data_IF_586491192837
#
_entry.id   IF_586491192837
#
_cell.length_a   1.000
_cell.length_b   1.000
_cell.length_c   1.000
_cell.angle_alpha   90.00
_cell.angle_beta   90.00
_cell.angle_gamma   90.00
#
_symmetry.space_group_name_H-M   'P 1'
#
loop_
_entity.id
_entity.type
_entity.pdbx_description
1 polymer ?
#
# COMPACT_ATOMS: atom_id res chain seq x y z
N UNK A 1 33.34 -21.89 17.50
CA UNK A 1 32.14 -21.81 17.85
C UNK A 1 31.47 -20.16 18.61
N UNK A 2 32.13 -20.03 19.70
CA UNK A 2 32.02 -19.01 20.74
C UNK A 2 31.77 -17.81 19.77
N UNK A 3 32.76 -17.74 18.84
CA UNK A 3 33.35 -16.86 18.09
C UNK A 3 32.40 -16.15 16.85
N UNK A 4 31.72 -17.13 16.40
CA UNK A 4 30.57 -16.82 15.16
C UNK A 4 28.76 -16.49 16.14
N UNK A 5 28.61 -16.99 16.97
CA UNK A 5 27.21 -17.00 17.55
C UNK A 5 27.68 -15.14 18.31
N UNK A 6 28.85 -14.86 18.66
CA UNK A 6 29.20 -13.11 19.43
C UNK A 6 29.08 -12.32 18.00
N UNK A 7 29.70 -12.62 16.76
CA UNK A 7 29.94 -12.11 15.70
C UNK A 7 28.83 -12.10 15.34
N UNK A 8 27.55 -12.72 14.89
CA UNK A 8 26.08 -11.95 14.42
C UNK A 8 25.56 -11.74 15.72
N UNK A 9 25.81 -12.09 16.93
CA UNK A 9 25.30 -10.70 18.54
C UNK A 9 25.54 -9.52 17.73
N UNK A 10 26.37 -9.05 17.80
CA UNK A 10 27.34 -7.97 17.54
C UNK A 10 26.99 -7.05 16.28
N UNK A 11 26.74 -7.77 14.77
CA UNK A 11 26.01 -7.56 13.92
C UNK A 11 24.89 -6.85 14.22
N UNK A 12 24.12 -7.80 14.69
CA UNK A 12 22.64 -7.69 15.08
C UNK A 12 22.41 -6.46 15.72
N UNK A 13 23.02 -5.86 16.53
CA UNK A 13 23.39 -4.79 17.52
C UNK A 13 23.76 -3.55 16.47
N UNK A 14 24.67 -3.89 15.75
CA UNK A 14 25.28 -2.92 14.96
C UNK A 14 24.48 -2.42 13.98
N UNK A 15 23.54 -3.10 13.24
CA UNK A 15 22.17 -3.14 12.30
C UNK A 15 21.61 -2.41 12.92
N UNK A 16 20.79 -2.72 14.38
CA UNK A 16 20.20 -2.25 15.03
C UNK A 16 20.58 -0.06 15.34
N UNK A 17 21.79 -0.24 15.38
CA UNK A 17 22.52 0.98 16.01
C UNK A 17 22.43 1.98 14.96
N UNK A 18 22.91 1.79 13.84
CA UNK A 18 22.96 2.27 12.49
C UNK A 18 21.56 2.22 12.05
N UNK A 19 20.17 1.61 12.04
CA UNK A 19 19.25 2.11 11.30
C UNK A 19 18.46 2.79 12.27
N UNK A 20 18.28 2.81 13.32
CA UNK A 20 17.69 3.65 14.46
C UNK A 20 18.22 4.91 14.82
N UNK A 21 19.20 5.58 14.17
CA UNK A 21 19.43 6.88 14.16
C UNK A 21 18.63 7.69 12.70
N UNK A 22 18.14 6.69 12.05
CA UNK A 22 16.52 7.55 11.61
C UNK A 22 15.13 7.21 12.01
N UNK A 23 15.07 6.59 13.09
CA UNK A 23 13.75 6.06 13.68
C UNK A 23 13.67 7.29 14.55
N UNK A 24 11.93 7.44 14.52
CA UNK A 24 11.37 8.64 15.37
C UNK A 24 10.23 8.07 15.59
N UNK A 25 9.98 7.87 16.39
CA UNK A 25 8.29 7.87 17.62
C UNK A 25 7.67 8.96 16.64
N UNK A 26 6.23 8.41 16.64
CA UNK A 26 5.69 9.50 15.93
C UNK A 26 4.01 9.27 16.69
N UNK A 27 4.00 10.79 17.16
CA UNK A 27 2.58 10.97 17.98
C UNK A 27 1.72 11.68 17.24
N UNK A 28 0.81 10.79 16.69
CA UNK A 28 -0.35 11.30 15.69
C UNK A 28 -1.72 10.47 16.59
N UNK A 29 -1.92 10.31 17.67
CA UNK A 29 -2.76 9.41 18.62
C UNK A 29 -3.18 9.86 19.72
N UNK A 30 -4.42 9.97 20.57
CA UNK A 30 -4.56 10.20 22.02
C UNK A 30 -3.70 9.27 22.63
N UNK A 31 -3.31 8.09 22.78
CA UNK A 31 -3.03 7.03 23.55
C UNK A 31 -1.74 6.62 22.47
N UNK A 32 -0.48 6.43 23.11
CA UNK A 32 0.95 5.81 23.25
C UNK A 32 1.62 6.21 21.52
N UNK A 33 2.85 6.28 21.37
CA UNK A 33 3.41 7.08 20.09
C UNK A 33 3.41 5.24 18.73
N UNK A 34 3.18 5.71 17.78
CA UNK A 34 3.96 4.60 16.04
C UNK A 34 5.24 5.19 15.77
N UNK A 35 5.95 4.63 14.99
CA UNK A 35 7.39 4.68 14.89
C UNK A 35 7.17 5.18 13.17
N UNK A 36 8.31 6.05 13.04
CA UNK A 36 8.19 6.49 11.76
C UNK A 36 9.89 6.20 11.32
N UNK A 37 9.86 6.94 10.10
CA UNK A 37 11.25 7.15 9.85
C UNK A 37 11.63 7.66 8.57
N UNK A 38 12.99 9.01 9.30
CA UNK A 38 13.37 10.02 8.29
C UNK A 38 13.67 9.54 6.95
N UNK A 39 12.99 9.65 6.33
CA UNK A 39 13.01 8.87 4.42
C UNK A 39 14.10 9.74 4.07
N UNK A 40 14.00 10.83 4.31
CA UNK A 40 14.97 11.66 3.34
C UNK A 40 14.58 13.24 4.10
N UNK A 41 15.64 14.22 4.20
CA UNK A 41 15.45 15.15 4.73
C UNK A 41 14.39 15.89 4.93
N UNK A 42 14.11 16.26 6.29
CA UNK A 42 12.07 16.80 6.56
C UNK A 42 10.88 16.08 6.40
N UNK A 43 11.61 14.64 5.77
CA UNK A 43 10.09 13.87 5.18
C UNK A 43 10.42 12.82 6.34
N UNK A 44 9.48 12.09 7.43
CA UNK A 44 9.12 10.79 7.80
C UNK A 44 8.08 10.41 6.99
N UNK A 45 8.27 9.02 6.98
CA UNK A 45 7.29 7.74 6.62
C UNK A 45 6.84 7.12 7.73
N UNK A 46 5.56 6.84 8.04
CA UNK A 46 5.26 6.26 8.98
C UNK A 46 4.21 5.06 8.07
N UNK A 47 3.29 4.92 8.94
CA UNK A 47 2.17 3.75 8.70
C UNK A 47 0.88 4.37 9.15
N UNK A 48 0.13 4.58 8.08
CA UNK A 48 -1.42 5.13 7.89
C UNK A 48 -2.33 5.03 9.04
N UNK A 49 -2.48 3.76 9.34
CA UNK A 49 -3.66 3.17 10.46
C UNK A 49 -3.27 3.93 11.86
N UNK A 50 -1.69 4.28 12.13
CA UNK A 50 -1.17 4.63 13.42
C UNK A 50 -1.38 6.37 13.28
N UNK A 51 -1.79 6.96 12.00
CA UNK A 51 -2.10 8.49 12.22
C UNK A 51 -4.04 8.75 12.21
N UNK A 52 -3.70 8.94 13.58
CA UNK A 52 -5.65 9.07 13.70
C UNK A 52 -5.65 10.44 14.01
N UNK A 53 -4.97 11.24 13.89
CA UNK A 53 -5.33 13.02 14.01
C UNK A 53 -4.72 13.72 12.67
N UNK A 54 -5.12 14.23 12.21
CA UNK A 54 -4.65 15.20 10.80
C UNK A 54 -3.81 16.91 11.53
N UNK A 55 -3.86 17.36 12.87
CA UNK A 55 -3.80 18.40 13.25
C UNK A 55 -2.76 18.00 14.96
N UNK A 56 -1.94 18.87 14.97
CA UNK A 56 -0.89 18.79 16.57
C UNK A 56 -0.45 17.26 16.78
N UNK A 57 0.20 16.74 15.11
CA UNK A 57 1.08 16.15 14.85
C UNK A 57 2.45 16.47 15.42
N UNK A 58 3.25 15.42 16.35
CA UNK A 58 4.24 15.50 16.68
C UNK A 58 5.43 14.99 16.58
N UNK A 59 6.78 14.90 16.57
CA UNK A 59 7.72 13.50 16.45
C UNK A 59 8.30 13.79 17.38
N UNK A 60 8.87 12.77 18.15
CA UNK A 60 10.27 12.47 19.21
C UNK A 60 11.75 11.85 18.24
N UNK A 61 12.26 12.34 17.99
CA UNK A 61 13.60 12.32 17.53
C UNK A 61 14.48 10.96 18.15
N UNK A 62 15.15 11.05 18.12
CA UNK A 62 16.48 9.61 18.76
C UNK A 62 17.10 10.21 19.93
N UNK A 63 16.88 11.56 19.60
CA UNK A 63 17.85 12.51 20.67
C UNK A 63 16.52 12.92 22.05
N UNK A 64 15.08 12.68 21.76
CA UNK A 64 13.85 12.88 22.57
C UNK A 64 13.66 14.27 22.54
N UNK A 65 14.24 14.67 21.84
CA UNK A 65 13.39 16.29 21.32
C UNK A 65 12.30 15.79 20.49
N UNK A 66 10.74 16.76 20.92
CA UNK A 66 9.61 16.61 20.21
C UNK A 66 9.90 17.85 19.11
N UNK A 67 9.28 17.40 18.08
CA UNK A 67 9.43 18.33 16.72
C UNK A 67 7.91 18.74 16.11
N UNK A 68 7.28 19.52 16.47
CA UNK A 68 6.08 19.40 15.20
C UNK A 68 6.47 19.22 13.91
N UNK A 69 5.15 18.40 13.49
CA UNK A 69 4.99 17.62 11.91
C UNK A 69 3.65 17.88 11.49
N UNK A 70 3.92 17.77 9.87
CA UNK A 70 1.82 18.27 9.54
C UNK A 70 2.43 17.00 8.26
N UNK A 71 1.03 16.46 8.28
CA UNK A 71 0.50 15.73 7.42
C UNK A 71 0.28 16.17 6.25
N UNK A 72 1.44 15.61 5.27
CA UNK A 72 1.38 15.76 3.65
C UNK A 72 0.61 15.34 3.46
N UNK A 73 0.55 14.39 3.75
CA UNK A 73 -0.54 13.08 2.94
C UNK A 73 -0.59 11.62 3.30
N UNK A 74 -1.58 10.59 2.83
CA UNK A 74 -1.68 9.68 3.16
C UNK A 74 -2.15 8.50 2.27
N UNK A 75 -2.28 7.10 2.32
CA UNK A 75 -2.55 6.42 1.25
C UNK A 75 -3.17 5.18 2.25
N UNK A 76 -4.19 4.92 2.61
CA UNK A 76 -4.80 3.68 2.88
C UNK A 76 -4.99 2.43 2.32
N UNK A 77 -4.58 2.54 0.92
CA UNK A 77 -4.62 1.62 0.16
C UNK A 77 -3.44 0.49 0.37
N UNK A 78 -2.02 1.48 0.23
CA UNK A 78 -0.47 0.84 0.94
C UNK A 78 -0.47 1.27 2.48
N UNK A 79 -1.08 1.90 3.07
CA UNK A 79 -1.28 1.62 4.89
C UNK A 79 0.62 2.53 4.98
N UNK A 80 0.86 4.13 4.31
CA UNK A 80 1.73 4.62 4.69
C UNK A 80 1.02 5.97 4.40
N UNK A 81 1.87 6.60 5.72
CA UNK A 81 1.55 8.39 5.38
C UNK A 81 2.68 8.61 5.37
N UNK A 82 2.79 10.45 5.15
CA UNK A 82 4.18 11.28 5.31
C UNK A 82 4.10 12.34 6.20
N UNK A 83 5.04 12.92 6.29
CA UNK A 83 5.24 14.06 7.53
C UNK A 83 6.42 14.79 7.21
N UNK A 84 5.73 16.01 6.82
CA UNK A 84 6.85 16.86 6.87
C UNK A 84 7.28 17.65 7.77
N UNK A 85 8.78 17.67 8.12
CA UNK A 85 9.35 18.48 9.12
C UNK A 85 9.98 19.55 9.35
N UNK A 86 9.91 20.74 10.01
CA UNK A 86 10.88 21.56 9.60
C UNK A 86 11.95 22.11 9.79
N UNK A 87 12.73 20.84 10.46
CA UNK A 87 14.33 20.58 10.79
C UNK A 87 14.59 19.30 10.16
N UNK A 88 15.79 19.46 9.48
CA UNK A 88 16.41 18.76 7.84
C UNK A 88 17.15 17.58 8.93
N UNK A 89 17.93 17.33 9.93
CA UNK A 89 18.77 17.48 10.51
C UNK A 89 19.02 16.10 11.59
N UNK A 90 17.80 14.95 11.15
CA UNK A 90 18.27 13.60 11.61
C UNK A 90 19.36 12.75 10.50
N UNK A 91 20.14 11.48 11.03
CA UNK A 91 20.24 10.76 10.22
C UNK A 91 19.01 10.34 9.41
N UNK A 92 19.50 10.21 8.14
CA UNK A 92 18.55 9.78 6.91
C UNK A 92 18.42 8.04 6.69
N UNK A 93 17.48 7.75 6.41
CA UNK A 93 17.55 6.40 6.23
C UNK A 93 18.50 6.09 4.96
N UNK A 94 19.39 5.23 5.55
CA UNK A 94 19.97 4.44 4.50
C UNK A 94 19.53 3.11 4.09
N UNK A 95 18.94 3.77 2.26
CA UNK A 95 17.93 2.47 1.76
C UNK A 95 18.76 1.42 1.24
N UNK A 96 18.59 0.26 1.41
CA UNK A 96 18.96 -1.05 1.18
C UNK A 96 17.72 -1.44 -0.29
N UNK A 97 17.81 -3.17 -1.07
CA UNK A 97 17.27 -3.38 -2.07
C UNK A 97 16.44 -4.57 -1.68
N UNK A 98 15.01 -4.19 -1.19
CA UNK A 98 14.17 -5.19 -0.72
C UNK A 98 13.93 -5.80 -2.04
N UNK A 99 14.65 -6.12 -3.18
CA UNK A 99 14.18 -7.66 -4.20
C UNK A 99 15.95 -8.28 -4.01
N UNK A 100 16.44 -7.65 -3.09
CA UNK A 100 17.44 -8.65 -2.74
C UNK A 100 16.67 -9.88 -1.88
N UNK A 101 15.99 -9.79 -0.99
CA UNK A 101 15.47 -10.44 0.02
C UNK A 101 14.96 -11.63 -0.23
N UNK A 102 15.36 -12.92 0.07
CA UNK A 102 15.21 -14.54 -0.31
C UNK A 102 14.32 -14.57 1.32
N UNK A 103 13.71 -15.56 0.80
CA UNK A 103 13.23 -16.38 2.32
C UNK A 103 14.19 -17.26 2.91
N UNK A 104 13.99 -16.77 4.07
CA UNK A 104 15.16 -17.09 5.53
C UNK A 104 15.98 -15.89 5.31
N UNK A 105 16.25 -15.38 5.19
CA UNK A 105 17.50 -14.42 5.33
C UNK A 105 16.81 -13.37 6.89
N UNK A 106 17.64 -13.89 7.23
CA UNK A 106 17.30 -12.71 8.83
C UNK A 106 17.02 -11.13 8.39
N UNK A 107 16.01 -10.75 9.21
CA UNK A 107 15.81 -9.33 9.14
C UNK A 107 15.50 -8.67 10.50
N UNK A 108 15.63 -8.00 10.80
CA UNK A 108 15.53 -7.18 12.22
C UNK A 108 13.99 -6.03 11.62
N UNK A 109 12.89 -5.98 12.68
CA UNK A 109 12.12 -5.07 12.93
C UNK A 109 12.37 -4.54 13.73
N UNK A 110 12.10 -2.66 13.54
CA UNK A 110 12.67 -1.81 14.78
C UNK A 110 11.08 -0.67 14.93
N UNK A 111 11.34 -0.35 16.39
CA UNK A 111 10.37 0.31 16.92
C UNK A 111 11.13 1.71 17.31
N UNK A 112 10.26 2.59 17.29
CA UNK A 112 10.80 3.85 18.10
C UNK A 112 11.63 3.51 19.79
N UNK A 113 12.27 4.01 20.25
CA UNK A 113 12.56 4.04 21.87
C UNK A 113 13.93 3.11 21.94
N UNK A 114 14.81 2.98 21.04
CA UNK A 114 14.92 1.99 19.98
C UNK A 114 14.70 0.79 20.66
N UNK A 115 13.21 0.18 19.80
CA UNK A 115 13.42 -1.50 20.21
C UNK A 115 13.64 -2.33 18.81
N UNK A 116 14.25 -3.75 18.98
CA UNK A 116 14.27 -4.48 18.14
C UNK A 116 13.09 -5.81 18.78
N UNK A 117 12.76 -6.48 17.15
CA UNK A 117 12.36 -7.51 17.07
C UNK A 117 13.25 -8.18 16.04
N UNK A 118 13.37 -9.75 16.28
CA UNK A 118 14.58 -10.44 15.19
C UNK A 118 13.74 -11.55 14.61
N UNK A 119 14.15 -12.31 13.16
CA UNK A 119 13.64 -13.48 12.73
C UNK A 119 14.01 -13.64 11.14
N UNK A 120 12.98 -13.86 10.30
CA UNK A 120 13.49 -14.51 8.88
C UNK A 120 11.64 -13.26 8.16
N UNK A 121 12.67 -13.10 6.65
CA UNK A 121 11.61 -13.35 5.51
C UNK A 121 10.94 -14.74 5.60
N UNK A 122 9.66 -15.23 5.69
CA UNK A 122 8.61 -16.04 5.42
C UNK A 122 8.34 -16.63 4.30
N UNK A 123 8.21 -15.44 3.20
CA UNK A 123 7.90 -15.49 2.00
C UNK A 123 7.55 -14.07 1.56
N UNK A 124 8.08 -14.62 0.20
CA UNK A 124 8.45 -13.62 -1.13
C UNK A 124 7.78 -13.58 -2.31
N UNK A 125 7.07 -13.16 -2.57
CA UNK A 125 5.76 -13.29 -3.96
C UNK A 125 6.16 -12.09 -4.55
N UNK A 126 5.66 -11.73 -5.88
CA UNK A 126 5.97 -10.49 -6.86
C UNK A 126 4.80 -9.72 -6.09
N UNK A 127 4.25 -8.54 -7.51
CA UNK A 127 3.47 -7.73 -7.25
C UNK A 127 2.30 -8.24 -6.35
N UNK A 128 1.54 -7.42 -5.93
CA UNK A 128 0.87 -7.33 -4.43
C UNK A 128 -0.01 -6.25 -4.55
N UNK A 129 -1.52 -6.44 -5.17
CA UNK A 129 -2.55 -5.53 -4.96
C UNK A 129 -3.31 -6.01 -3.68
N UNK A 130 -3.23 -5.18 -2.90
CA UNK A 130 -4.00 -4.95 -1.24
C UNK A 130 -5.56 -5.01 -1.37
N UNK A 131 -6.65 -5.06 -0.73
CA UNK A 131 -7.83 -5.19 -0.53
C UNK A 131 -8.77 -3.95 -0.79
N UNK A 132 -7.43 -2.86 -0.30
CA UNK A 132 -7.80 -1.21 -0.20
C UNK A 132 -7.72 -0.59 -1.80
N UNK A 133 -7.30 -1.34 -3.02
CA UNK A 133 -6.34 -0.75 -4.13
C UNK A 133 -5.32 -0.14 -3.89
N UNK A 134 -4.19 -0.52 -2.80
CA UNK A 134 -2.96 -0.15 -2.76
C UNK A 134 -2.14 -1.11 -3.78
N UNK A 135 -1.09 -0.84 -4.45
CA UNK A 135 -0.43 -1.75 -5.33
C UNK A 135 0.55 -1.54 -4.78
N UNK A 136 1.67 -2.71 -4.45
CA UNK A 136 2.88 -3.38 -3.61
C UNK A 136 3.38 -4.21 -4.27
N UNK A 137 4.79 -3.50 -4.49
CA UNK A 137 5.79 -3.75 -6.24
C UNK A 137 6.33 -5.36 -5.56
N UNK A 138 6.02 -6.12 -4.17
CA UNK A 138 6.14 -6.88 -3.70
C UNK A 138 6.07 -7.42 -2.39
N UNK A 139 5.13 -8.45 -2.06
CA UNK A 139 4.85 -9.34 -0.78
C UNK A 139 6.29 -9.67 -0.38
N UNK A 140 6.17 -9.46 1.22
CA UNK A 140 7.66 -9.37 1.81
C UNK A 140 6.81 -9.78 3.33
N UNK A 141 6.26 -11.16 3.72
CA UNK A 141 5.95 -11.89 5.02
C UNK A 141 6.83 -11.96 5.70
N UNK A 142 6.83 -11.69 6.99
CA UNK A 142 7.54 -11.85 7.73
C UNK A 142 7.70 -13.10 8.89
N UNK A 143 8.49 -13.80 9.52
CA UNK A 143 8.40 -14.60 10.77
C UNK A 143 9.18 -13.61 11.44
N UNK A 144 8.65 -12.80 12.39
CA UNK A 144 9.09 -12.09 13.67
C UNK A 144 7.53 -11.55 14.41
N UNK A 145 8.42 -10.69 16.16
CA UNK A 145 7.03 -10.25 16.69
C UNK A 145 7.10 -9.05 15.97
N UNK A 146 5.90 -7.91 15.94
CA UNK A 146 5.85 -6.65 15.80
C UNK A 146 4.88 -6.52 17.01
N UNK A 147 5.42 -5.81 17.76
CA UNK A 147 4.96 -4.93 19.24
C UNK A 147 3.75 -3.88 19.12
N UNK A 148 3.20 -3.22 19.61
CA UNK A 148 2.58 -1.83 19.52
C UNK A 148 3.45 -0.95 19.82
N UNK A 149 3.64 -0.56 18.34
CA UNK A 149 4.39 0.67 18.14
C UNK A 149 5.32 0.05 17.22
N UNK A 150 5.55 -0.94 16.69
CA UNK A 150 6.60 -1.26 15.72
C UNK A 150 5.94 -0.99 14.47
N UNK A 151 4.24 -0.48 13.68
CA UNK A 151 4.19 0.17 13.05
C UNK A 151 4.93 1.59 11.73
N UNK A 152 5.36 1.30 11.19
CA UNK A 152 6.00 2.44 10.99
C UNK A 152 6.96 2.75 10.74
N UNK A 153 7.35 1.99 11.49
CA UNK A 153 9.10 1.73 11.56
C UNK A 153 9.21 1.01 10.87
N UNK A 154 11.22 0.71 10.50
CA UNK A 154 11.52 0.05 9.23
C UNK A 154 12.06 -1.39 9.59
N UNK A 155 11.92 -1.82 8.40
CA UNK A 155 12.34 -3.18 8.31
C UNK A 155 14.03 -3.43 8.01
N UNK A 156 14.66 -4.10 8.66
CA UNK A 156 16.50 -3.72 8.36
C UNK A 156 16.70 -5.00 7.71
N UNK A 157 17.88 -5.53 7.04
CA UNK A 157 18.85 -6.25 6.79
C UNK A 157 19.84 -6.23 7.93
N UNK A 158 20.84 -7.41 7.43
CA UNK A 158 21.95 -7.58 8.77
C UNK A 158 23.22 -6.25 8.43
N UNK A 159 22.95 -5.39 7.45
CA UNK A 159 24.04 -4.59 6.86
C UNK A 159 23.62 -2.90 7.83
N UNK A 160 22.63 -3.03 8.26
CA UNK A 160 21.77 -1.88 9.13
C UNK A 160 21.00 -1.05 8.16
N UNK A 161 20.74 -1.58 6.90
CA UNK A 161 19.69 -0.71 5.73
C UNK A 161 18.43 -1.05 5.73
N UNK A 162 17.56 -0.02 5.67
CA UNK A 162 16.46 -0.39 5.38
C UNK A 162 15.76 -0.86 3.95
N UNK A 163 15.08 -2.15 4.49
CA UNK A 163 14.45 -2.71 3.05
C UNK A 163 13.23 -2.45 2.92
N UNK A 164 12.22 -2.15 3.75
CA UNK A 164 11.08 -1.92 4.20
C UNK A 164 10.51 -1.09 4.90
N UNK A 165 9.03 -0.79 5.23
CA UNK A 165 8.38 -0.30 6.57
C UNK A 165 7.47 -1.25 6.73
N UNK A 166 7.66 -1.95 8.00
CA UNK A 166 6.58 -2.96 8.87
C UNK A 166 5.12 -1.41 8.93
N UNK A 167 4.30 -2.91 8.60
CA UNK A 167 2.57 -2.51 8.77
C UNK A 167 2.17 -4.20 9.18
N UNK A 168 1.41 -3.85 10.29
CA UNK A 168 -0.28 -4.37 10.72
C UNK A 168 -1.27 -3.88 10.00
N UNK A 169 -1.43 -3.01 9.17
CA UNK A 169 -2.90 -2.42 8.35
C UNK A 169 -3.34 -3.14 7.68
N UNK A 170 -2.22 -3.66 6.72
CA UNK A 170 -2.25 -5.07 5.51
C UNK A 170 -2.30 -6.17 5.39
N UNK A 171 -2.04 -7.12 6.73
CA UNK A 171 -2.75 -8.25 7.38
C UNK A 171 -3.02 -8.45 8.55
N UNK A 172 -3.86 -9.13 8.83
CA UNK A 172 -4.16 -9.70 10.16
C UNK A 172 -4.17 -10.67 10.98
N UNK A 173 -2.87 -11.81 10.11
CA UNK A 173 -2.52 -12.67 10.80
C UNK A 173 -0.95 -12.80 10.72
N UNK A 174 -0.24 -12.24 9.82
CA UNK A 174 1.00 -12.37 9.92
C UNK A 174 1.76 -11.02 9.34
N UNK A 175 2.66 -10.62 9.90
CA UNK A 175 3.78 -9.57 9.66
C UNK A 175 4.39 -9.30 8.48
N UNK A 176 3.88 -8.16 7.88
CA UNK A 176 4.38 -7.96 6.29
C UNK A 176 5.09 -6.42 6.48
N UNK A 177 6.19 -6.07 5.42
CA UNK A 177 6.60 -4.74 5.21
C UNK A 177 6.34 -4.51 3.82
N UNK A 178 6.07 -2.92 3.49
CA UNK A 178 6.07 -2.68 2.61
C UNK A 178 7.29 -2.08 1.77
N UNK A 179 7.72 -2.90 0.55
CA UNK A 179 9.41 -2.36 -0.01
C UNK A 179 9.61 -1.16 -0.23
N UNK A 180 10.64 -0.83 -0.09
CA UNK A 180 11.72 0.50 -0.38
C UNK A 180 10.89 0.91 -1.56
N UNK A 181 10.73 0.48 -2.87
CA UNK A 181 10.55 0.90 -3.88
C UNK A 181 9.12 1.33 -3.98
N UNK A 182 7.96 1.16 -3.07
CA UNK A 182 6.36 1.50 -3.03
C UNK A 182 6.70 2.37 -1.89
N UNK A 183 7.05 2.58 -0.82
CA UNK A 183 7.68 3.96 0.15
C UNK A 183 7.94 4.72 -0.96
N UNK A 184 9.14 4.90 -1.47
CA UNK A 184 9.78 5.78 -2.15
C UNK A 184 8.46 6.33 -3.06
N UNK A 185 7.91 5.48 -4.32
CA UNK A 185 7.00 5.82 -5.26
C UNK A 185 5.64 6.65 -4.29
N UNK A 186 5.37 5.89 -3.29
CA UNK A 186 3.83 6.54 -2.96
C UNK A 186 4.17 7.81 -2.35
N UNK A 187 5.39 8.01 -1.46
CA UNK A 187 5.65 9.22 -0.73
C UNK A 187 6.10 10.13 -1.47
N UNK A 188 6.84 10.20 -2.86
CA UNK A 188 6.77 11.03 -3.54
C UNK A 188 5.34 11.28 -4.09
N UNK A 189 4.16 10.74 -4.82
CA UNK A 189 3.47 10.93 -4.75
C UNK A 189 2.22 11.84 -3.61
N UNK A 190 2.46 11.60 -2.63
CA UNK A 190 1.60 11.91 -1.50
C UNK A 190 2.47 13.45 -0.83
N UNK A 191 3.66 13.63 -1.28
CA UNK A 191 4.36 14.68 -0.98
C UNK A 191 3.90 16.14 -2.06
N UNK A 192 3.64 15.44 -3.39
CA UNK A 192 3.20 16.26 -4.58
C UNK A 192 1.75 16.28 -4.55
N UNK A 193 0.75 15.58 -4.16
CA UNK A 193 -0.77 15.96 -4.13
C UNK A 193 -1.57 15.42 -3.53
N UNK A 194 -0.61 15.26 -1.97
CA UNK A 194 -1.48 14.68 -0.81
C UNK A 194 -2.13 13.92 -0.88
N UNK A 195 -2.63 12.63 -1.56
CA UNK A 195 -2.62 11.62 -2.05
C UNK A 195 -2.07 10.86 -2.98
N UNK A 196 -2.33 9.45 -3.01
CA UNK A 196 -2.25 8.84 -4.19
C UNK A 196 -3.68 8.49 -5.20
N UNK A 197 -3.55 8.75 -6.55
CA UNK A 197 -4.47 9.06 -7.38
C UNK A 197 -4.93 7.20 -7.75
N UNK A 198 -5.82 7.21 -7.82
CA UNK A 198 -6.48 5.64 -8.01
C UNK A 198 -7.59 5.39 -9.09
N UNK A 199 -7.83 4.68 -10.11
CA UNK A 199 -8.30 4.59 -11.15
C UNK A 199 -9.89 4.21 -10.39
N UNK A 200 -10.71 4.72 -10.75
CA UNK A 200 -12.48 4.04 -9.97
C UNK A 200 -13.54 4.51 -11.66
N UNK A 201 -14.07 3.30 -11.48
CA UNK A 201 -15.60 3.31 -12.32
C UNK A 201 -16.90 3.93 -11.32
N UNK A 202 -16.54 3.46 -10.33
CA UNK A 202 -17.89 3.81 -9.44
C UNK A 202 -19.01 2.94 -9.56
N UNK A 203 -18.46 1.45 -9.54
CA UNK A 203 -19.45 0.46 -9.77
C UNK A 203 -19.05 -0.27 -8.37
N UNK A 204 -20.45 -1.10 -8.22
CA UNK A 204 -20.54 -2.26 -7.04
C UNK A 204 -20.55 -3.28 -8.45
N UNK A 205 -19.55 -4.64 -8.51
CA UNK A 205 -20.10 -5.87 -9.31
C UNK A 205 -19.78 -6.92 -8.55
N UNK A 206 -20.80 -8.06 -9.35
CA UNK A 206 -20.87 -9.19 -8.73
C UNK A 206 -20.61 -10.35 -10.05
N UNK A 207 -19.50 -11.37 -9.71
CA UNK A 207 -19.44 -12.28 -10.60
C UNK A 207 -20.76 -13.09 -10.77
N UNK A 208 -21.34 -12.88 -12.38
CA UNK A 208 -22.27 -14.20 -12.90
C UNK A 208 -22.19 -14.78 -13.78
N UNK A 209 -22.70 -15.92 -14.08
CA UNK A 209 -22.57 -16.55 -15.11
C UNK A 209 -23.45 -16.88 -16.10
N UNK A 210 -22.77 -16.25 -17.32
CA UNK A 210 -23.46 -16.43 -18.37
C UNK A 210 -24.58 -17.58 -19.52
N UNK A 211 -25.43 -17.59 -19.70
CA UNK A 211 -26.34 -18.54 -20.47
C UNK A 211 -24.89 -19.19 -21.50
N UNK A 212 -25.24 -20.17 -21.63
CA UNK A 212 -24.49 -20.92 -22.56
C UNK A 212 -24.86 -20.23 -24.14
N UNK A 213 -26.31 -20.44 -24.83
CA UNK A 213 -26.65 -19.71 -25.85
C UNK A 213 -25.97 -18.06 -25.58
N UNK A 214 -26.50 -17.31 -25.10
CA UNK A 214 -25.87 -16.22 -24.98
C UNK A 214 -24.75 -16.02 -24.79
N UNK A 215 -23.79 -16.51 -24.32
CA UNK A 215 -21.93 -16.50 -24.41
C UNK A 215 -21.65 -16.65 -25.62
N UNK A 216 -22.71 -17.98 -26.79
CA UNK A 216 -22.43 -18.60 -27.91
C UNK A 216 -22.75 -17.19 -28.98
N UNK A 217 -23.55 -16.77 -28.84
CA UNK A 217 -24.62 -15.94 -29.91
C UNK A 217 -23.66 -14.65 -29.76
N UNK A 218 -23.07 -14.20 -28.76
CA UNK A 218 -22.05 -13.15 -28.89
C UNK A 218 -20.61 -12.91 -28.56
N UNK A 219 -20.47 -14.65 -29.11
CA UNK A 219 -18.54 -14.39 -29.57
C UNK A 219 -18.18 -14.56 -28.30
N UNK A 220 -18.64 -14.59 -26.50
CA UNK A 220 -17.73 -14.31 -25.78
C UNK A 220 -16.30 -15.57 -25.59
N UNK A 221 -15.71 -15.17 -25.21
CA UNK A 221 -14.70 -15.76 -24.81
C UNK A 221 -15.03 -16.82 -23.00
N UNK A 222 -15.21 -15.94 -22.26
CA UNK A 222 -15.36 -16.29 -20.97
C UNK A 222 -17.00 -16.68 -20.79
N UNK A 223 -17.20 -17.54 -19.96
CA UNK A 223 -18.83 -17.43 -19.67
C UNK A 223 -19.15 -16.80 -18.02
N UNK A 224 -18.55 -15.99 -17.95
CA UNK A 224 -18.69 -15.53 -16.64
C UNK A 224 -18.47 -14.00 -16.94
N UNK A 225 -19.19 -13.24 -16.53
CA UNK A 225 -19.05 -11.59 -16.42
C UNK A 225 -19.52 -10.90 -14.61
N UNK A 226 -19.51 -9.39 -15.03
CA UNK A 226 -19.85 -8.91 -13.71
C UNK A 226 -21.12 -8.21 -13.97
N UNK A 227 -21.62 -8.30 -13.23
CA UNK A 227 -23.25 -7.44 -13.55
C UNK A 227 -23.13 -6.66 -12.62
N UNK A 228 -23.73 -5.31 -12.58
CA UNK A 228 -23.54 -4.04 -12.22
C UNK A 228 -24.78 -4.13 -11.21
N UNK A 229 -24.29 -4.31 -9.94
CA UNK A 229 -25.77 -4.05 -8.52
C UNK A 229 -25.32 -2.86 -8.02
N UNK A 230 -24.67 -1.61 -8.73
CA UNK A 230 -24.82 -0.18 -8.43
C UNK A 230 -23.81 0.12 -8.93
N UNK A 231 -24.64 1.79 -9.26
CA UNK A 231 -23.70 2.70 -9.92
C UNK A 231 -23.72 3.47 -9.32
N UNK A 232 -22.52 4.79 -8.25
CA UNK A 232 -22.56 5.90 -8.14
C UNK A 232 -22.51 7.19 -8.75
N UNK A 233 -23.52 7.94 -8.35
CA UNK A 233 -24.70 8.92 -8.56
C UNK A 233 -23.13 9.62 -8.66
N UNK A 234 -23.19 10.44 -10.17
CA UNK A 234 -22.62 11.68 -10.26
C UNK A 234 -21.20 10.81 -10.65
N UNK A 235 -20.48 9.35 -10.30
CA UNK A 235 -19.56 8.98 -11.12
C UNK A 235 -19.26 8.71 -12.17
N UNK A 236 -17.85 8.05 -12.86
CA UNK A 236 -17.56 7.81 -14.33
C UNK A 236 -18.37 6.83 -15.08
N UNK A 237 -18.95 5.71 -14.33
CA UNK A 237 -19.98 5.20 -14.86
C UNK A 237 -21.37 5.28 -15.04
N UNK A 238 -21.62 6.10 -14.22
CA UNK A 238 -22.93 7.26 -13.98
C UNK A 238 -23.10 8.00 -15.81
N UNK A 239 -22.05 8.87 -15.45
CA UNK A 239 -21.49 9.52 -16.35
C UNK A 239 -21.47 8.54 -18.06
N UNK A 240 -21.05 7.57 -17.94
CA UNK A 240 -21.02 6.87 -19.31
C UNK A 240 -22.22 5.96 -19.85
N UNK A 241 -23.33 5.88 -18.77
CA UNK A 241 -24.28 5.73 -19.15
C UNK A 241 -25.09 4.45 -18.93
N UNK A 242 -24.01 3.40 -17.78
CA UNK A 242 -24.20 2.21 -17.31
C UNK A 242 -25.23 2.38 -15.96
N UNK A 243 -25.88 1.35 -16.34
CA UNK A 243 -27.61 0.85 -15.06
C UNK A 243 -27.06 -0.16 -14.31
N UNK A 244 -27.92 -0.22 -13.38
CA UNK A 244 -28.00 -1.15 -12.85
C UNK A 244 -28.43 -2.51 -13.31
N UNK A 245 -27.96 -3.97 -13.25
CA UNK A 245 -28.23 -5.29 -13.92
C UNK A 245 -27.41 -4.91 -15.03
N UNK A 246 -26.98 -4.20 -16.08
CA UNK A 246 -25.91 -4.32 -17.15
C UNK A 246 -24.71 -5.27 -16.64
N UNK A 247 -24.49 -5.90 -17.29
CA UNK A 247 -23.45 -7.15 -17.65
C UNK A 247 -22.14 -6.79 -18.04
N UNK A 248 -20.90 -6.50 -16.97
CA UNK A 248 -19.74 -6.01 -18.01
C UNK A 248 -19.02 -7.73 -18.27
N UNK A 249 -18.57 -7.77 -19.72
CA UNK A 249 -17.92 -9.25 -20.59
C UNK A 249 -16.56 -8.67 -20.78
N UNK A 250 -16.13 -7.03 -21.35
CA UNK A 250 -14.83 -6.96 -21.57
C UNK A 250 -14.52 -5.48 -21.32
N UNK A 251 -13.13 -5.23 -20.37
CA UNK A 251 -12.45 -3.88 -20.68
C UNK A 251 -11.36 -4.48 -21.69
N UNK A 252 -11.28 -3.08 -22.66
CA UNK A 252 -10.16 -3.11 -23.50
C UNK A 252 -10.45 -3.94 -24.34
N UNK A 253 -11.32 -4.82 -24.76
CA UNK A 253 -11.19 -6.27 -25.06
C UNK A 253 -10.56 -7.52 -24.51
N UNK A 254 -9.93 -7.29 -23.26
CA UNK A 254 -9.40 -8.09 -22.67
C UNK A 254 -11.13 -8.57 -21.91
N UNK A 255 -11.42 -9.94 -21.42
CA UNK A 255 -12.38 -10.93 -20.98
C UNK A 255 -12.23 -10.29 -19.21
N UNK A 256 -14.05 -9.99 -18.51
CA UNK A 256 -13.55 -9.96 -16.97
C UNK A 256 -14.52 -10.89 -16.45
N UNK A 257 -14.04 -11.48 -15.75
CA UNK A 257 -14.55 -13.10 -14.86
C UNK A 257 -14.77 -12.28 -13.12
N UNK A 258 -13.77 -11.56 -13.49
CA UNK A 258 -13.69 -11.62 -11.53
C UNK A 258 -13.39 -9.62 -11.34
N UNK A 259 -13.39 -9.48 -10.38
CA UNK A 259 -13.62 -8.10 -9.40
C UNK A 259 -11.68 -7.44 -9.80
N UNK A 260 -11.15 -8.85 -9.53
CA UNK A 260 -9.61 -8.45 -9.82
C UNK A 260 -9.20 -7.84 -11.17
N UNK A 261 -9.81 -8.47 -12.29
CA UNK A 261 -9.79 -8.08 -13.87
C UNK A 261 -10.07 -6.70 -13.49
N UNK A 262 -11.43 -6.00 -13.10
CA UNK A 262 -11.49 -5.12 -13.43
C UNK A 262 -10.07 -3.61 -12.59
N UNK A 263 -10.10 -4.28 -11.85
CA UNK A 263 -8.74 -3.50 -11.00
C UNK A 263 -7.58 -3.37 -11.66
N UNK A 264 -7.09 -4.51 -12.39
CA UNK A 264 -5.83 -4.83 -12.90
C UNK A 264 -5.91 -3.33 -14.06
N UNK A 265 -6.86 -3.01 -14.80
CA UNK A 265 -7.40 -1.92 -15.91
C UNK A 265 -7.24 -0.71 -15.06
N UNK A 266 -7.90 -0.21 -13.82
CA UNK A 266 -8.09 0.77 -12.94
C UNK A 266 -6.56 0.97 -12.20
N UNK A 267 -5.30 1.02 -13.14
CA UNK A 267 -4.48 1.52 -12.48
C UNK A 267 -3.78 2.86 -12.23
N UNK A 268 -3.58 3.51 -11.04
CA UNK A 268 -2.82 5.09 -10.99
C UNK A 268 -2.65 5.44 -12.73
N UNK A 269 -2.15 5.09 -13.13
CA UNK A 269 -1.80 5.71 -14.60
C UNK A 269 -2.56 5.78 -15.79
N UNK A 270 -4.03 5.20 -15.31
CA UNK A 270 -5.34 5.69 -16.08
C UNK A 270 -6.14 6.55 -15.56
N UNK A 271 -6.07 7.25 -14.63
CA UNK A 271 -6.69 8.20 -14.26
C UNK A 271 -7.11 9.43 -15.52
N UNK A 272 -8.24 9.53 -15.56
CA UNK A 272 -8.66 10.39 -16.54
C UNK A 272 -8.26 10.07 -18.44
N UNK A 273 -7.90 8.78 -18.32
CA UNK A 273 -7.92 7.77 -19.66
C UNK A 273 -9.49 6.91 -19.90
N UNK A 274 -9.66 7.12 -20.94
CA UNK A 274 -11.13 6.11 -21.60
C UNK A 274 -10.55 4.89 -21.75
N UNK A 275 -11.83 3.64 -21.37
CA UNK A 275 -11.52 2.17 -21.51
C UNK A 275 -12.81 1.95 -22.20
N UNK A 276 -12.69 1.29 -22.97
CA UNK A 276 -13.77 0.93 -23.49
C UNK A 276 -14.19 -0.60 -22.98
N UNK A 277 -15.22 -0.51 -23.02
CA UNK A 277 -16.61 -1.20 -22.20
C UNK A 277 -17.16 -2.30 -22.85
N UNK A 278 -17.30 -3.86 -22.99
CA UNK A 278 -18.16 -4.18 -23.50
C UNK A 278 -19.56 -4.71 -22.69
N UNK A 279 -20.71 -4.16 -22.29
CA UNK A 279 -21.40 -4.91 -21.72
C UNK A 279 -22.65 -5.48 -22.21
N UNK A 280 -23.56 -6.29 -21.55
CA UNK A 280 -24.94 -6.95 -21.61
C UNK A 280 -25.65 -6.05 -20.85
N UNK A 281 -26.92 -5.29 -22.03
CA UNK A 281 -28.12 -5.08 -21.40
C UNK A 281 -29.51 -5.00 -22.14
N UNK A 282 -30.46 -5.65 -21.23
CA UNK A 282 -31.65 -6.74 -21.59
C UNK A 282 -31.32 -7.70 -22.53
N UNK A 283 -30.13 -8.56 -22.62
CA UNK A 283 -29.92 -9.51 -23.59
C UNK A 283 -29.30 -9.03 -24.94
N UNK A 284 -28.87 -7.77 -25.07
CA UNK A 284 -27.92 -7.18 -26.27
C UNK A 284 -26.96 -6.95 -25.59
N UNK A 285 -25.74 -7.11 -26.56
CA UNK A 285 -24.11 -6.65 -26.12
C UNK A 285 -24.19 -5.04 -26.57
N UNK A 286 -24.01 -4.29 -26.08
CA UNK A 286 -23.54 -2.80 -26.10
C UNK A 286 -22.22 -2.23 -26.03
N UNK A 287 -21.73 -1.17 -26.83
CA UNK A 287 -20.24 -0.99 -26.12
C UNK A 287 -20.28 0.83 -25.64
N UNK A 288 -19.76 0.56 -24.40
CA UNK A 288 -19.74 1.96 -23.59
C UNK A 288 -18.14 2.62 -23.53
N UNK A 289 -18.09 4.11 -23.37
CA UNK A 289 -16.73 4.18 -23.01
C UNK A 289 -16.48 5.00 -21.37
N UNK A 290 -15.93 4.47 -21.12
CA UNK A 290 -15.99 4.30 -19.37
C UNK A 290 -14.31 5.46 -19.20
N UNK A 291 -14.88 6.68 -18.77
CA UNK A 291 -13.59 7.41 -18.34
C UNK A 291 -13.18 6.88 -16.75
N UNK A 292 -12.29 6.56 -16.53
CA UNK A 292 -11.24 6.18 -15.53
C UNK A 292 -11.36 7.46 -14.55
N UNK A 293 -12.14 7.50 -13.72
CA UNK A 293 -12.56 8.47 -11.99
C UNK A 293 -10.69 8.68 -11.47
N UNK A 294 -10.67 9.58 -10.65
CA UNK A 294 -9.47 9.45 -9.73
C UNK A 294 -10.67 8.87 -8.25
N UNK A 295 -9.99 7.88 -7.58
CA UNK A 295 -11.30 7.31 -6.73
C UNK A 295 -11.28 8.68 -5.52
N UNK A 296 -12.50 9.15 -4.89
CA UNK A 296 -12.90 10.02 -4.14
C UNK A 296 -12.07 9.90 -2.81
N UNK A 297 -11.21 10.15 -2.12
CA UNK A 297 -10.73 10.22 -0.83
C UNK A 297 -11.53 10.36 0.36
N UNK A 298 -12.54 8.89 0.95
CA UNK A 298 -13.19 9.12 2.15
C UNK A 298 -12.71 10.41 3.39
N UNK A 299 -13.06 10.74 3.55
CA UNK A 299 -12.75 11.53 4.99
C UNK A 299 -12.81 10.71 5.82
N UNK A 300 -11.96 10.81 6.66
CA UNK A 300 -11.77 10.18 8.11
C UNK A 300 -12.40 10.83 8.94
#
# INVERSE_FOLDING_TARGET
>A
MTSLVLSLSNTLADAVARAGRAVVAVNARRRGSSTGVQWRPGVVVTADHTVRMDDEITITRPDGRPVPATLAGRDPGTDLAVLTVPDAEPAVAELGDADSLKVGHPVLALGAGPTASWGVVSAVSGRWHTWRGGEIDRLLRLDLVLYPGFSGGPLVDLDGRIVGINTSGLSRHTPVAIPVATVSRVSDELLKRGHVARGYFGLALHPVRLPETLAHTLGLASRTGLIVVNVEAGGPSSAAGLLMGDVLVTLDGAPVGETDDVQAVLGSQRVGSTVRAQIIRAGASAQVEITVGDRPQGRR
#
